data_IF_323305085755
#
_entry.id   IF_323305085755
#
_cell.length_a   1.000
_cell.length_b   1.000
_cell.length_c   1.000
_cell.angle_alpha   90.00
_cell.angle_beta   90.00
_cell.angle_gamma   90.00
#
_symmetry.space_group_name_H-M   'P 1'
#
loop_
_entity.id
_entity.type
_entity.pdbx_description
1 polymer ?
#
# COMPACT_ATOMS: atom_id res chain seq x y z
N UNK A 1 -25.39 -3.78 -1.06
CA UNK A 1 -24.07 -3.84 0.02
C UNK A 1 -24.37 -5.27 0.68
N UNK A 2 -25.37 -6.10 1.11
CA UNK A 2 -25.40 -7.64 1.51
C UNK A 2 -24.57 -8.42 0.75
N UNK A 3 -24.64 -8.32 -0.77
CA UNK A 3 -23.74 -9.14 -1.33
C UNK A 3 -21.94 -9.08 -1.32
N UNK A 4 -22.09 -7.63 -1.19
CA UNK A 4 -20.52 -7.19 -0.85
C UNK A 4 -19.90 -7.52 0.31
N UNK A 5 -20.95 -7.65 1.34
CA UNK A 5 -20.47 -7.68 2.95
C UNK A 5 -20.10 -9.55 2.75
N UNK A 6 -20.91 -9.91 2.03
CA UNK A 6 -20.81 -11.43 1.98
C UNK A 6 -19.27 -11.75 1.71
N UNK A 7 -18.86 -11.24 0.65
CA UNK A 7 -17.74 -11.28 -0.29
C UNK A 7 -16.54 -10.83 0.91
N UNK A 8 -16.79 -10.08 1.22
CA UNK A 8 -15.77 -9.74 2.42
C UNK A 8 -14.95 -10.57 3.04
N UNK A 9 -15.98 -10.76 4.22
CA UNK A 9 -16.42 -12.13 4.85
C UNK A 9 -15.53 -13.11 4.43
N UNK A 10 -15.99 -13.46 3.18
CA UNK A 10 -16.00 -14.72 2.67
C UNK A 10 -14.70 -14.94 2.24
N UNK A 11 -14.17 -14.23 1.68
CA UNK A 11 -12.48 -14.15 0.98
C UNK A 11 -11.43 -13.74 2.31
N UNK A 12 -11.72 -12.96 3.06
CA UNK A 12 -11.21 -12.41 4.50
C UNK A 12 -10.84 -13.98 5.02
N UNK A 13 -11.93 -14.50 5.63
CA UNK A 13 -11.61 -15.95 6.28
C UNK A 13 -10.67 -16.75 5.84
N UNK A 14 -11.12 -17.28 4.27
CA UNK A 14 -10.57 -18.20 3.52
C UNK A 14 -9.27 -17.66 2.99
N UNK A 15 -8.28 -16.70 2.88
CA UNK A 15 -7.30 -16.01 2.91
C UNK A 15 -6.34 -15.94 3.56
N UNK A 16 -7.17 -16.19 5.51
CA UNK A 16 -6.50 -15.96 6.64
C UNK A 16 -6.17 -17.58 7.25
N UNK A 17 -7.34 -18.26 7.15
CA UNK A 17 -7.47 -19.74 7.56
C UNK A 17 -6.50 -20.81 6.06
N UNK A 18 -6.54 -20.12 5.19
CA UNK A 18 -5.15 -20.84 4.23
C UNK A 18 -4.16 -20.57 4.40
N UNK A 19 -4.03 -19.16 4.88
CA UNK A 19 -2.69 -18.50 5.03
C UNK A 19 -1.89 -19.14 6.62
N UNK A 20 -3.14 -18.95 7.24
CA UNK A 20 -2.97 -19.55 8.63
C UNK A 20 -2.15 -21.02 8.17
N UNK A 21 -2.85 -21.86 8.30
CA UNK A 21 -2.99 -23.45 7.46
C UNK A 21 -1.31 -23.53 7.31
N UNK A 22 -0.71 -22.62 5.72
CA UNK A 22 0.12 -23.41 5.04
C UNK A 22 1.57 -22.19 6.06
N UNK A 23 1.26 -21.44 6.69
CA UNK A 23 1.93 -20.66 7.97
C UNK A 23 2.07 -22.01 9.18
N UNK A 24 1.40 -22.50 9.76
CA UNK A 24 1.62 -23.45 10.46
C UNK A 24 2.13 -25.11 9.74
N UNK A 25 2.08 -25.26 8.74
CA UNK A 25 2.68 -26.03 8.39
C UNK A 25 4.19 -26.48 8.20
N UNK A 26 4.08 -25.18 7.72
CA UNK A 26 5.59 -24.39 7.61
C UNK A 26 6.48 -24.66 9.27
N UNK A 27 5.64 -24.04 9.89
CA UNK A 27 6.25 -23.26 11.60
C UNK A 27 6.23 -24.41 12.60
N UNK A 28 5.20 -25.67 12.09
CA UNK A 28 5.43 -26.27 12.94
C UNK A 28 6.26 -27.50 13.56
N UNK A 29 7.45 -27.22 13.21
CA UNK A 29 8.31 -28.16 13.97
C UNK A 29 10.16 -27.53 13.93
N UNK A 30 9.38 -25.94 13.82
CA UNK A 30 10.55 -25.26 14.29
C UNK A 30 10.71 -24.88 15.77
N UNK A 31 11.69 -25.15 16.70
CA UNK A 31 12.68 -24.92 18.13
C UNK A 31 12.14 -23.72 18.42
N UNK A 32 12.43 -22.47 17.38
CA UNK A 32 12.37 -21.04 17.78
C UNK A 32 10.85 -20.56 17.83
N UNK A 33 10.09 -21.19 17.32
CA UNK A 33 8.77 -21.02 17.66
C UNK A 33 7.75 -21.59 18.88
N UNK A 34 7.46 -21.12 19.86
CA UNK A 34 7.02 -21.56 21.17
C UNK A 34 5.42 -21.85 20.85
N UNK A 35 4.86 -21.15 20.26
CA UNK A 35 3.70 -20.98 20.11
C UNK A 35 3.23 -21.21 18.50
N UNK A 36 3.61 -21.89 17.84
CA UNK A 36 3.61 -22.44 16.13
C UNK A 36 1.92 -22.35 15.60
N UNK A 37 0.83 -22.75 16.34
CA UNK A 37 -0.84 -22.15 15.63
C UNK A 37 -0.78 -21.01 16.02
N UNK A 38 -0.25 -20.15 17.33
CA UNK A 38 -0.94 -19.10 17.19
C UNK A 38 0.01 -18.07 16.38
N UNK A 39 1.47 -18.48 16.43
CA UNK A 39 2.22 -17.25 15.45
C UNK A 39 1.45 -17.37 13.96
N UNK A 40 1.43 -18.61 13.62
CA UNK A 40 0.48 -19.06 12.05
C UNK A 40 -0.49 -18.37 11.88
N UNK A 41 -1.39 -18.56 13.02
CA UNK A 41 -2.82 -17.24 12.78
C UNK A 41 -2.59 -15.84 12.90
N UNK A 42 -1.54 -15.40 14.12
CA UNK A 42 -1.57 -14.13 14.11
C UNK A 42 -0.77 -13.38 12.77
N UNK A 43 0.32 -14.50 11.79
CA UNK A 43 0.66 -13.19 11.01
C UNK A 43 -0.13 -13.34 9.43
N UNK A 44 -0.80 -14.32 9.83
CA UNK A 44 -1.94 -14.74 8.70
C UNK A 44 -2.59 -13.67 8.51
N UNK A 45 -2.91 -13.37 9.37
CA UNK A 45 -4.21 -12.39 9.75
C UNK A 45 -3.88 -10.54 9.96
N UNK A 46 -2.39 -10.86 10.47
CA UNK A 46 -1.51 -9.55 10.30
C UNK A 46 -1.40 -9.38 8.86
N UNK A 47 -0.93 -10.03 8.28
CA UNK A 47 0.00 -9.97 6.72
C UNK A 47 -1.69 -9.79 5.29
N UNK A 48 -2.51 -10.01 5.96
CA UNK A 48 -3.89 -10.49 4.73
C UNK A 48 -4.63 -8.43 5.76
N UNK A 49 -4.65 -8.59 6.71
CA UNK A 49 -5.03 -6.93 7.32
C UNK A 49 -3.85 -5.96 6.73
N UNK A 50 -2.82 -5.99 6.06
CA UNK A 50 -2.12 -5.33 6.07
C UNK A 50 -1.32 -4.57 7.32
N UNK A 51 -1.30 -5.22 8.23
CA UNK A 51 -0.87 -4.64 9.35
C UNK A 51 0.48 -4.59 10.45
N UNK A 52 1.17 -5.48 9.67
CA UNK A 52 2.85 -5.48 10.08
C UNK A 52 3.01 -5.96 11.30
N UNK A 53 1.84 -5.96 12.55
CA UNK A 53 2.29 -6.93 13.33
C UNK A 53 2.81 -8.09 13.41
N UNK A 54 4.39 -8.14 14.16
CA UNK A 54 4.34 -9.41 14.41
C UNK A 54 4.46 -9.99 16.01
N UNK A 55 4.45 -11.61 16.25
CA UNK A 55 4.57 -11.63 17.80
C UNK A 55 6.16 -12.05 18.21
N UNK A 56 6.80 -12.34 17.43
CA UNK A 56 8.06 -12.55 17.07
C UNK A 56 9.30 -11.27 17.07
N UNK A 57 10.10 -11.54 17.88
CA UNK A 57 10.83 -10.11 18.18
C UNK A 57 11.59 -9.32 17.53
N UNK A 58 12.34 -10.25 16.18
CA UNK A 58 12.77 -9.97 15.24
C UNK A 58 11.92 -9.85 14.15
N UNK A 59 10.50 -9.38 13.90
CA UNK A 59 9.83 -9.78 13.28
C UNK A 59 9.80 -10.57 12.13
N UNK A 60 9.36 -10.20 10.68
CA UNK A 60 9.99 -11.87 9.94
C UNK A 60 11.82 -11.60 9.70
N UNK A 61 12.71 -10.84 10.46
CA UNK A 61 14.23 -11.04 9.43
C UNK A 61 14.71 -12.42 9.60
N UNK A 62 14.05 -13.33 10.36
CA UNK A 62 14.33 -14.86 10.86
C UNK A 62 13.99 -15.63 9.17
N UNK A 63 12.95 -15.33 8.82
CA UNK A 63 12.52 -15.65 7.41
C UNK A 63 13.33 -15.25 6.35
N UNK A 64 14.16 -14.41 6.71
CA UNK A 64 14.85 -13.84 5.15
C UNK A 64 15.44 -14.93 4.02
N UNK A 65 16.22 -16.13 4.57
CA UNK A 65 16.09 -16.94 3.67
C UNK A 65 15.00 -18.31 3.12
N UNK A 66 13.86 -18.31 4.16
CA UNK A 66 12.80 -19.46 4.07
C UNK A 66 11.83 -18.93 2.62
N UNK A 67 12.30 -19.31 1.81
CA UNK A 67 11.33 -18.88 0.25
C UNK A 67 9.65 -19.40 0.63
N UNK A 68 9.42 -20.38 1.50
CA UNK A 68 8.24 -20.71 1.45
C UNK A 68 7.41 -19.81 2.44
N UNK A 69 8.11 -19.52 3.80
CA UNK A 69 7.09 -18.51 4.49
C UNK A 69 7.34 -17.18 3.72
N UNK A 70 7.54 -17.26 3.39
CA UNK A 70 8.37 -15.33 2.44
C UNK A 70 6.97 -15.45 1.37
N UNK A 71 6.84 -16.25 0.64
CA UNK A 71 5.96 -16.54 -0.67
C UNK A 71 4.49 -16.86 0.20
N UNK A 72 3.88 -17.47 0.82
CA UNK A 72 2.89 -17.20 1.63
C UNK A 72 2.39 -16.40 2.12
N UNK A 73 3.50 -15.53 2.93
CA UNK A 73 3.58 -13.77 3.26
C UNK A 73 3.43 -13.24 2.44
N UNK A 74 3.51 -13.01 1.59
CA UNK A 74 3.52 -11.89 0.10
C UNK A 74 2.62 -12.27 -0.46
N UNK A 75 1.98 -13.56 -0.91
CA UNK A 75 0.32 -14.03 -1.22
C UNK A 75 -0.23 -13.19 -0.17
N UNK A 76 -0.47 -13.55 0.93
CA UNK A 76 -1.25 -12.80 1.66
C UNK A 76 -1.22 -10.99 1.90
N UNK A 77 -0.13 -10.60 2.00
CA UNK A 77 0.26 -9.12 1.34
C UNK A 77 -0.68 -8.70 0.24
N UNK A 78 -0.29 -8.80 -0.48
CA UNK A 78 -0.88 -9.09 -2.15
C UNK A 78 -2.35 -8.81 -2.17
N UNK A 79 -2.49 -10.27 -1.67
CA UNK A 79 -4.07 -10.58 -1.98
C UNK A 79 -5.02 -9.68 -0.75
N UNK A 80 -4.84 -8.85 0.61
CA UNK A 80 -5.39 -8.46 1.59
C UNK A 80 -5.00 -6.64 0.43
N UNK A 81 -4.14 -6.00 -0.29
CA UNK A 81 -3.97 -4.96 -0.69
C UNK A 81 -4.82 -4.82 -1.91
N UNK A 82 -5.52 -5.58 -2.48
CA UNK A 82 -6.39 -5.43 -3.37
C UNK A 82 -7.52 -5.32 -2.66
N UNK A 83 -8.62 -4.63 -3.76
CA UNK A 83 -9.89 -4.33 -3.43
C UNK A 83 -10.72 -5.70 -3.73
N UNK A 84 -11.99 -5.57 -2.60
CA UNK A 84 -12.96 -6.54 -2.48
C UNK A 84 -13.32 -6.24 -4.15
N UNK A 85 -13.94 -4.95 -4.52
CA UNK A 85 -14.47 -5.09 -6.16
C UNK A 85 -13.40 -5.83 -7.31
N UNK A 86 -12.14 -6.05 -7.23
CA UNK A 86 -11.31 -6.59 -7.78
C UNK A 86 -11.29 -8.29 -7.37
N UNK A 87 -11.70 -8.97 -5.88
CA UNK A 87 -12.34 -10.51 -6.05
C UNK A 87 -13.60 -10.70 -6.87
N UNK A 88 -14.35 -9.44 -6.82
CA UNK A 88 -15.70 -9.92 -6.95
C UNK A 88 -15.50 -10.02 -8.82
N UNK A 89 -14.83 -8.99 -9.49
CA UNK A 89 -14.81 -9.01 -10.41
C UNK A 89 -14.15 -10.31 -11.47
N UNK A 90 -12.85 -10.54 -10.68
CA UNK A 90 -11.97 -11.71 -10.72
C UNK A 90 -12.89 -12.93 -11.14
N UNK A 91 -13.85 -13.36 -9.97
CA UNK A 91 -14.55 -14.53 -9.61
C UNK A 91 -15.79 -14.43 -10.67
N UNK A 92 -16.36 -13.10 -11.21
CA UNK A 92 -17.19 -13.30 -11.88
C UNK A 92 -17.13 -13.69 -13.51
N UNK A 93 -15.80 -13.20 -13.62
CA UNK A 93 -15.08 -13.54 -14.62
C UNK A 93 -14.74 -14.91 -15.18
N UNK A 94 -13.55 -15.67 -13.59
CA UNK A 94 -13.56 -16.65 -13.84
C UNK A 94 -14.66 -17.72 -14.13
N UNK A 95 -15.93 -17.37 -13.34
CA UNK A 95 -16.97 -18.58 -13.40
C UNK A 95 -17.53 -18.23 -14.93
N UNK A 96 -17.48 -17.27 -15.65
CA UNK A 96 -18.11 -17.39 -17.29
C UNK A 96 -16.99 -17.74 -18.14
N UNK A 97 -15.88 -17.78 -17.66
CA UNK A 97 -14.61 -18.69 -18.46
C UNK A 97 -14.52 -20.03 -18.36
N UNK A 98 -15.02 -20.49 -16.78
CA UNK A 98 -15.74 -21.58 -16.41
C UNK A 98 -17.11 -22.54 -17.64
N UNK A 99 -18.07 -21.38 -17.03
CA UNK A 99 -18.87 -21.79 -18.24
C UNK A 99 -19.06 -21.95 -19.71
N UNK A 100 -17.48 -21.43 -20.27
CA UNK A 100 -17.59 -21.04 -21.18
C UNK A 100 -18.28 -19.92 -22.36
N UNK A 101 -18.92 -18.77 -21.24
CA UNK A 101 -20.28 -18.46 -22.02
C UNK A 101 -19.96 -16.87 -22.91
N UNK A 102 -18.58 -16.39 -22.27
CA UNK A 102 -18.15 -15.01 -22.95
C UNK A 102 -16.36 -15.17 -22.75
N UNK A 103 -15.79 -14.65 -23.76
CA UNK A 103 -14.28 -14.18 -23.39
C UNK A 103 -14.29 -13.22 -22.10
N UNK A 104 -13.57 -13.73 -21.14
CA UNK A 104 -13.41 -12.40 -19.83
C UNK A 104 -12.73 -11.47 -20.07
N UNK A 105 -13.99 -10.25 -19.58
CA UNK A 105 -13.73 -9.08 -19.65
C UNK A 105 -13.67 -8.13 -18.49
N UNK A 106 -12.17 -7.92 -17.78
CA UNK A 106 -12.15 -7.34 -16.61
C UNK A 106 -12.90 -5.90 -16.54
N UNK A 107 -13.61 -5.34 -15.52
CA UNK A 107 -13.67 -4.73 -15.15
C UNK A 107 -12.64 -3.16 -15.44
N UNK A 108 -12.77 -1.59 -15.97
CA UNK A 108 -11.29 -0.84 -16.12
C UNK A 108 -10.95 -0.90 -14.47
N UNK A 109 -11.59 -0.76 -13.69
CA UNK A 109 -11.38 -0.57 -11.91
C UNK A 109 -10.21 -1.71 -11.42
N UNK A 110 -10.83 -3.10 -12.16
CA UNK A 110 -9.78 -4.35 -11.88
C UNK A 110 -8.76 -3.97 -12.76
N UNK A 111 -8.66 -3.39 -13.93
CA UNK A 111 -7.57 -3.84 -14.69
C UNK A 111 -6.63 -2.60 -14.52
N UNK A 112 -7.24 -1.19 -13.75
CA UNK A 112 -6.37 -0.56 -13.38
C UNK A 112 -5.92 -0.65 -11.93
N UNK A 113 -6.30 -1.02 -11.25
CA UNK A 113 -5.42 -1.91 -10.06
C UNK A 113 -4.44 -2.60 -10.15
N UNK A 114 -4.83 -3.92 -10.79
CA UNK A 114 -4.06 -4.87 -11.15
C UNK A 114 -2.71 -4.78 -11.65
N UNK A 115 -2.91 -3.98 -12.96
CA UNK A 115 -2.00 -3.36 -13.23
C UNK A 115 -0.71 -2.49 -12.59
N UNK A 116 -1.47 -1.11 -12.15
CA UNK A 116 -0.71 -0.43 -11.28
C UNK A 116 -0.14 -0.94 -10.38
N UNK A 117 -0.65 -1.79 -9.79
CA UNK A 117 -0.12 -2.41 -8.44
C UNK A 117 1.24 -3.34 -9.01
N UNK A 118 1.14 -4.37 -10.25
CA UNK A 118 2.20 -4.90 -10.74
C UNK A 118 3.06 -3.80 -11.09
N UNK A 119 3.21 -2.83 -11.76
CA UNK A 119 4.26 -2.15 -12.25
C UNK A 119 4.91 -0.93 -11.09
N UNK A 120 3.97 -1.21 -9.72
CA UNK A 120 4.92 -0.49 -9.21
C UNK A 120 5.36 -1.31 -7.90
N UNK A 121 5.26 -2.87 -7.76
CA UNK A 121 5.91 -3.87 -7.26
C UNK A 121 7.39 -4.09 -7.97
N UNK A 122 6.86 -4.51 -9.67
CA UNK A 122 8.01 -4.72 -10.32
C UNK A 122 8.97 -3.55 -10.34
N UNK A 123 8.39 -1.97 -10.45
CA UNK A 123 9.34 -1.03 -10.44
C UNK A 123 10.17 -0.94 -8.82
N UNK A 124 9.63 -1.42 -7.64
CA UNK A 124 10.00 -1.63 -6.35
C UNK A 124 11.57 -2.64 -6.58
N UNK A 125 11.38 -3.62 -7.25
CA UNK A 125 11.76 -4.96 -6.84
C UNK A 125 13.16 -4.62 -7.93
N UNK A 126 12.71 -3.99 -8.78
CA UNK A 126 13.85 -3.86 -9.35
C UNK A 126 14.93 -2.91 -9.20
N UNK A 127 14.48 -1.72 -8.57
CA UNK A 127 15.36 -0.44 -7.76
C UNK A 127 15.99 -1.32 -6.86
N UNK A 128 14.82 -2.04 -6.08
CA UNK A 128 15.75 -2.95 -4.58
C UNK A 128 16.92 -3.55 -5.10
N UNK A 129 16.76 -4.01 -5.95
CA UNK A 129 17.90 -5.27 -6.82
C UNK A 129 18.94 -3.97 -6.95
N UNK A 130 18.97 -3.23 -7.95
CA UNK A 130 20.01 -2.53 -8.30
C UNK A 130 20.48 -1.77 -7.33
N UNK A 131 19.99 -0.91 -6.49
CA UNK A 131 20.31 -0.03 -5.45
C UNK A 131 20.73 -1.35 -4.50
N UNK A 132 20.75 -2.11 -4.00
CA UNK A 132 21.24 -2.64 -2.49
C UNK A 132 21.60 -3.80 -3.19
N UNK A 133 21.85 -4.07 -4.01
CA UNK A 133 22.77 -5.16 -4.13
C UNK A 133 24.46 -5.63 -3.78
N UNK A 134 24.43 -4.93 -3.53
CA UNK A 134 26.00 -4.32 -2.56
C UNK A 134 26.00 -3.91 -1.47
N UNK A 135 24.89 -3.54 -1.00
CA UNK A 135 24.12 -3.04 0.80
C UNK A 135 23.96 -4.00 1.29
N UNK A 136 22.24 -3.72 1.77
CA UNK A 136 21.72 -5.05 2.92
C UNK A 136 21.74 -5.85 1.74
N UNK A 137 21.73 -6.35 0.68
CA UNK A 137 21.29 -7.84 0.26
C UNK A 137 22.70 -8.46 0.15
N UNK A 138 23.73 -7.64 -0.39
CA UNK A 138 25.31 -8.18 -0.15
C UNK A 138 25.80 -9.88 0.46
N UNK A 139 25.02 -9.76 1.52
CA UNK A 139 25.16 -11.53 2.60
C UNK A 139 24.70 -12.60 2.13
N UNK A 140 23.39 -12.22 1.21
CA UNK A 140 22.32 -13.31 0.82
C UNK A 140 22.96 -14.13 -0.41
N UNK A 141 22.48 -15.11 -0.65
CA UNK A 141 22.46 -16.21 -1.75
C UNK A 141 21.85 -15.19 -2.85
N UNK A 142 21.94 -15.55 -4.24
CA UNK A 142 21.57 -15.26 -5.27
C UNK A 142 19.75 -15.26 -5.36
N UNK A 143 19.40 -16.33 -5.09
CA UNK A 143 17.58 -16.45 -4.37
C UNK A 143 17.43 -15.90 -3.46
N UNK A 144 18.09 -15.49 -2.24
CA UNK A 144 17.81 -14.70 -1.20
C UNK A 144 17.70 -13.21 -1.89
N UNK A 145 18.70 -12.47 -2.62
CA UNK A 145 18.54 -11.43 -3.32
C UNK A 145 17.35 -11.41 -4.01
N UNK A 146 16.47 -11.98 -4.68
CA UNK A 146 15.67 -11.90 -5.04
C UNK A 146 14.43 -11.95 -4.65
N UNK A 147 14.04 -12.78 -3.55
CA UNK A 147 13.58 -12.78 -1.96
C UNK A 147 13.31 -11.76 -1.01
N UNK A 148 13.82 -10.86 -0.73
CA UNK A 148 14.20 -9.62 0.21
C UNK A 148 13.73 -8.73 -0.98
N UNK A 149 14.18 -8.46 -2.10
CA UNK A 149 13.93 -7.47 -2.79
C UNK A 149 12.56 -7.80 -3.60
N UNK A 150 11.78 -8.66 -3.94
CA UNK A 150 10.26 -9.28 -3.85
C UNK A 150 9.38 -8.66 -2.83
N UNK A 151 10.12 -9.11 -1.22
CA UNK A 151 9.96 -8.81 -0.13
C UNK A 151 9.24 -7.32 0.60
N UNK A 152 10.58 -6.62 -0.22
CA UNK A 152 10.34 -5.13 0.40
C UNK A 152 10.13 -4.44 -0.28
N UNK A 153 10.02 -4.89 -1.73
CA UNK A 153 9.10 -3.86 -2.61
C UNK A 153 7.42 -4.65 -2.33
N UNK A 154 6.79 -5.50 -2.18
CA UNK A 154 5.32 -5.89 -2.14
C UNK A 154 4.99 -5.09 -0.46
N UNK A 155 6.10 -5.13 0.84
CA UNK A 155 5.41 -4.91 1.97
C UNK A 155 5.46 -3.35 1.90
N UNK A 156 6.03 -2.64 1.24
CA UNK A 156 6.54 -1.24 1.16
C UNK A 156 4.77 -0.61 0.17
N UNK A 157 4.73 -1.53 -0.69
CA UNK A 157 3.56 -1.14 -1.84
C UNK A 157 2.17 -1.57 -1.27
N UNK A 158 2.04 -2.78 -0.92
CA UNK A 158 0.93 -3.39 0.04
C UNK A 158 0.75 -2.48 1.52
N UNK A 159 1.77 -1.64 2.12
CA UNK A 159 1.06 -1.04 3.24
C UNK A 159 1.38 -2.30 4.63
N UNK A 160 2.27 -3.47 4.47
CA UNK A 160 1.94 -4.23 5.25
C UNK A 160 2.94 -3.67 6.68
N UNK A 161 4.48 -3.81 6.47
CA UNK A 161 5.16 -3.48 7.45
C UNK A 161 6.26 -4.07 7.60
N UNK A 162 5.90 -5.61 7.32
CA UNK A 162 6.87 -6.34 7.64
C UNK A 162 8.24 -6.05 7.32
N UNK A 163 9.00 -6.52 7.69
CA UNK A 163 10.65 -6.51 7.34
C UNK A 163 11.59 -8.01 7.42
N UNK A 164 12.03 -7.93 6.67
CA UNK A 164 12.99 -9.36 6.48
C UNK A 164 14.76 -8.78 6.09
N UNK A 165 14.46 -7.74 6.17
CA UNK A 165 15.76 -6.78 5.92
C UNK A 165 16.17 -5.71 7.07
N UNK A 166 17.02 -5.40 7.94
CA UNK A 166 16.56 -3.86 8.27
C UNK A 166 16.32 -2.43 7.54
N UNK A 167 15.41 -2.26 8.02
CA UNK A 167 14.86 -1.43 6.89
C UNK A 167 15.76 0.35 6.95
N UNK A 168 16.56 0.64 8.46
CA UNK A 168 17.23 1.52 8.98
C UNK A 168 19.28 1.27 8.16
N UNK A 169 18.92 0.38 7.65
CA UNK A 169 20.03 0.10 7.20
C UNK A 169 20.48 0.19 5.44
N UNK A 170 19.04 0.48 5.18
CA UNK A 170 18.85 0.90 3.17
C UNK A 170 19.60 1.87 3.47
N UNK A 171 20.45 1.66 1.83
CA UNK A 171 20.54 3.37 1.33
C UNK A 171 19.90 4.25 0.87
N UNK A 172 19.94 5.23 1.22
CA UNK A 172 19.00 6.81 1.22
C UNK A 172 18.35 6.60 -0.13
N UNK A 173 19.01 6.27 -1.43
CA UNK A 173 17.95 6.04 -2.86
C UNK A 173 17.15 5.05 -2.64
N UNK A 174 17.31 3.59 -1.65
CA UNK A 174 16.03 2.98 -1.72
C UNK A 174 15.16 3.33 -0.52
N UNK A 175 15.46 4.05 0.09
CA UNK A 175 14.59 4.62 1.39
C UNK A 175 13.52 5.49 0.55
N UNK A 176 14.16 6.49 -0.02
CA UNK A 176 13.20 7.44 -1.30
C UNK A 176 12.65 6.58 -2.44
N UNK A 177 12.83 5.62 -2.79
CA UNK A 177 11.82 4.42 -3.68
C UNK A 177 10.98 3.86 -2.40
N UNK A 178 10.94 3.35 -1.76
CA UNK A 178 10.54 2.77 -0.47
C UNK A 178 9.13 3.63 -0.11
N UNK A 179 9.56 5.03 0.36
CA UNK A 179 8.53 6.23 0.65
C UNK A 179 7.62 6.37 -0.65
N UNK A 180 8.20 6.42 -1.92
CA UNK A 180 7.06 6.24 -2.98
C UNK A 180 6.14 5.43 -3.19
N UNK A 181 6.63 4.49 -2.81
CA UNK A 181 5.97 2.77 -2.92
C UNK A 181 5.16 3.20 -1.42
N UNK A 182 5.05 3.45 -0.33
CA UNK A 182 4.34 3.66 0.77
C UNK A 182 3.57 4.84 0.71
N UNK A 183 3.48 5.61 0.05
CA UNK A 183 2.54 6.74 -0.15
C UNK A 183 1.60 5.85 -1.39
N UNK A 184 2.06 5.43 -2.09
CA UNK A 184 0.74 4.75 -3.40
C UNK A 184 0.57 3.66 -2.21
N UNK A 185 -0.52 3.05 -1.44
CA UNK A 185 -0.33 1.90 -0.86
C UNK A 185 -1.51 1.26 -2.16
N UNK A 186 -2.17 0.67 -1.13
CA UNK A 186 -3.13 -0.29 -2.14
C UNK A 186 -4.67 -0.29 -2.72
N UNK A 187 -4.88 -0.84 -3.41
CA UNK A 187 -6.09 -0.71 -4.34
C UNK A 187 -7.41 0.18 -3.09
N UNK A 188 -8.49 0.65 -3.67
CA UNK A 188 -9.89 1.20 -3.39
C UNK A 188 -10.23 -0.05 -2.79
N UNK A 189 -10.62 0.23 -1.53
CA UNK A 189 -11.93 -0.78 -0.35
C UNK A 189 -10.52 -2.29 -0.90
N UNK A 190 -9.63 -1.75 -0.42
CA UNK A 190 -8.99 -3.07 0.36
C UNK A 190 -8.55 -2.56 1.48
N UNK A 191 -7.65 -3.64 2.45
CA UNK A 191 -7.02 -3.05 3.56
C UNK A 191 -6.05 -2.25 3.81
N UNK A 192 -5.42 -1.61 2.52
CA UNK A 192 -3.98 -1.43 2.55
C UNK A 192 -4.12 0.24 2.89
N UNK A 193 -3.34 0.59 3.27
CA UNK A 193 -3.30 2.56 3.62
C UNK A 193 -2.91 3.51 2.67
N UNK A 194 -2.41 4.83 2.61
CA UNK A 194 -1.95 5.69 1.95
C UNK A 194 -3.20 5.73 0.71
N UNK A 195 -2.21 6.25 -0.31
CA UNK A 195 -2.76 7.07 -1.64
C UNK A 195 -3.49 5.65 -2.61
N UNK A 196 -4.72 5.21 -3.26
CA UNK A 196 -5.02 4.64 -3.63
C UNK A 196 -4.28 4.02 -5.11
N UNK A 197 -4.22 3.11 -5.25
CA UNK A 197 -2.99 3.00 -6.90
C UNK A 197 -4.21 3.20 -7.59
N UNK A 198 -5.60 3.10 -7.82
CA UNK A 198 -6.21 3.70 -8.68
C UNK A 198 -6.17 5.49 -8.69
N UNK A 199 -6.10 5.72 -7.92
CA UNK A 199 -5.84 7.58 -7.86
C UNK A 199 -4.84 7.89 -8.36
N UNK A 200 -3.74 7.37 -8.16
CA UNK A 200 -2.37 7.32 -8.73
C UNK A 200 -2.67 7.36 -10.71
N UNK A 201 -2.94 6.36 -10.64
CA UNK A 201 -3.47 5.53 -11.95
C UNK A 201 -3.99 6.75 -12.75
N UNK A 202 -4.75 6.98 -12.25
CA UNK A 202 -6.19 7.89 -13.11
C UNK A 202 -4.86 9.94 -12.95
N UNK A 203 -4.27 9.95 -12.09
CA UNK A 203 -3.49 11.12 -12.27
C UNK A 203 -2.53 11.37 -13.01
N UNK A 204 -2.06 9.81 -13.03
CA UNK A 204 -0.92 9.88 -14.41
C UNK A 204 -2.03 9.94 -15.46
N UNK A 205 -2.99 8.94 -15.60
CA UNK A 205 -3.42 9.19 -17.28
C UNK A 205 -4.25 10.30 -17.81
N UNK A 206 -4.63 10.95 -16.84
CA UNK A 206 -4.75 12.66 -16.76
C UNK A 206 -3.47 13.74 -17.18
N UNK A 207 -2.27 13.42 -16.65
CA UNK A 207 -0.91 13.81 -16.93
C UNK A 207 -0.91 13.68 -18.23
N UNK A 208 -0.62 12.36 -18.86
CA UNK A 208 -0.42 11.52 -19.70
C UNK A 208 -1.28 12.58 -21.07
N UNK A 209 -2.24 12.40 -20.97
CA UNK A 209 -4.05 12.72 -21.65
C UNK A 209 -3.49 14.45 -21.89
N UNK A 210 -3.30 15.43 -21.13
CA UNK A 210 -3.25 16.47 -21.17
C UNK A 210 -1.36 16.91 -22.43
N UNK A 211 -0.55 16.40 -21.77
CA UNK A 211 0.91 15.85 -22.58
C UNK A 211 0.53 15.70 -24.05
N UNK A 212 -0.53 14.73 -24.81
CA UNK A 212 -1.08 14.29 -25.72
C UNK A 212 -1.90 15.84 -26.45
N UNK A 213 -2.12 16.63 -25.39
CA UNK A 213 -3.47 17.37 -26.60
C UNK A 213 -5.02 16.76 -26.32
N UNK A 214 -5.05 15.50 -25.32
CA UNK A 214 -5.98 14.77 -25.64
C UNK A 214 -7.67 15.76 -24.47
N UNK A 215 -8.62 16.17 -25.18
CA UNK A 215 -9.69 16.51 -24.55
C UNK A 215 -10.36 15.58 -23.55
N UNK A 216 -10.03 14.23 -23.56
CA UNK A 216 -11.07 13.48 -22.71
C UNK A 216 -9.48 12.79 -21.87
N UNK A 217 -9.38 12.12 -20.48
CA UNK A 217 -9.11 11.56 -20.07
C UNK A 217 -9.10 9.65 -20.62
N UNK A 218 -8.44 9.07 -21.14
CA UNK A 218 -8.81 7.44 -21.37
C UNK A 218 -7.99 6.57 -20.73
N UNK A 219 -8.60 5.65 -20.67
CA UNK A 219 -7.63 4.39 -20.03
C UNK A 219 -8.20 3.00 -20.21
N UNK A 220 -7.50 2.00 -20.97
CA UNK A 220 -7.71 0.83 -21.63
C UNK A 220 -9.52 0.98 -22.64
N UNK A 221 -8.85 2.10 -23.44
CA UNK A 221 -9.71 2.30 -24.52
C UNK A 221 -11.22 2.68 -23.80
N UNK A 222 -11.63 3.70 -22.46
CA UNK A 222 -12.67 3.72 -21.74
C UNK A 222 -11.96 4.97 -21.71
N UNK A 223 -13.53 6.49 -21.50
CA UNK A 223 -12.86 7.38 -20.57
C UNK A 223 -13.28 7.46 -18.79
N UNK A 224 -12.33 8.18 -18.32
CA UNK A 224 -12.75 8.47 -17.33
C UNK A 224 -13.70 9.59 -17.42
N UNK A 225 -14.42 9.98 -15.48
CA UNK A 225 -15.41 11.31 -15.92
C UNK A 225 -14.05 12.06 -15.23
N UNK A 226 -14.64 13.52 -15.55
CA UNK A 226 -14.16 14.69 -15.15
C UNK A 226 -13.81 15.12 -13.41
N UNK A 227 -15.05 14.50 -13.01
CA UNK A 227 -15.13 14.76 -11.54
C UNK A 227 -14.42 13.38 -10.82
N UNK A 228 -13.90 12.17 -11.71
CA UNK A 228 -13.10 11.22 -10.92
C UNK A 228 -11.69 11.56 -11.15
N UNK A 229 -11.30 12.80 -11.89
CA UNK A 229 -10.02 13.03 -12.41
C UNK A 229 -9.84 14.39 -11.60
N UNK A 230 -10.59 14.87 -10.94
CA UNK A 230 -10.62 16.11 -10.25
C UNK A 230 -10.58 15.32 -8.92
N UNK A 231 -11.22 14.30 -8.24
CA UNK A 231 -11.12 14.02 -7.13
C UNK A 231 -9.80 13.42 -6.90
N UNK A 232 -9.16 12.62 -7.59
CA UNK A 232 -8.07 11.83 -7.46
C UNK A 232 -7.02 13.03 -7.33
N UNK A 233 -6.88 14.13 -8.43
CA UNK A 233 -6.16 15.15 -7.76
C UNK A 233 -6.50 16.07 -6.75
N UNK A 234 -7.81 16.24 -6.28
CA UNK A 234 -7.76 16.64 -4.69
C UNK A 234 -7.32 15.45 -3.91
N UNK A 235 -7.32 14.00 -3.77
CA UNK A 235 -6.58 12.94 -2.90
C UNK A 235 -5.23 12.99 -3.13
N UNK A 236 -4.81 13.44 -3.71
CA UNK A 236 -2.74 13.20 -4.19
C UNK A 236 -2.75 14.81 -3.45
N UNK A 237 -3.17 16.14 -3.88
CA UNK A 237 -2.57 17.16 -3.20
C UNK A 237 -3.01 16.92 -1.46
N UNK A 238 -4.04 17.23 -0.90
CA UNK A 238 -4.33 16.98 0.43
C UNK A 238 -3.39 15.97 1.19
N UNK A 239 -3.18 14.48 0.26
CA UNK A 239 -2.38 13.65 0.81
C UNK A 239 -0.64 14.19 1.08
N UNK A 240 -0.40 14.95 -0.54
CA UNK A 240 1.02 15.60 -0.02
C UNK A 240 0.73 17.02 0.75
N UNK A 241 0.10 17.66 1.02
CA UNK A 241 -0.21 18.77 2.29
C UNK A 241 -0.17 18.13 3.36
N UNK A 242 -0.73 16.68 3.80
CA UNK A 242 -0.86 16.44 4.69
C UNK A 242 0.40 15.45 5.35
N UNK A 243 1.56 14.67 4.85
CA UNK A 243 2.24 14.58 4.96
C UNK A 243 3.71 15.48 4.89
N UNK A 244 3.94 16.52 4.30
CA UNK A 244 4.44 17.63 4.00
C UNK A 244 4.33 18.31 5.37
N UNK A 245 3.39 18.71 6.09
CA UNK A 245 3.08 19.18 7.77
C UNK A 245 3.69 18.31 8.57
N UNK A 246 3.17 16.68 8.86
CA UNK A 246 3.42 15.98 9.14
C UNK A 246 5.24 16.03 8.96
N UNK A 247 5.93 16.01 7.93
CA UNK A 247 7.67 15.77 8.10
C UNK A 247 8.07 17.30 9.12
N UNK A 248 7.49 18.42 8.41
CA UNK A 248 7.77 19.59 8.90
C UNK A 248 7.81 19.72 10.39
N UNK A 249 6.68 19.05 11.03
CA UNK A 249 6.38 18.88 12.78
C UNK A 249 7.33 18.03 12.98
N UNK A 250 8.12 17.05 12.64
CA UNK A 250 8.52 16.34 13.38
C UNK A 250 10.05 17.00 13.07
N UNK A 251 10.49 17.24 12.11
CA UNK A 251 11.95 17.89 11.35
C UNK A 251 11.81 19.34 12.35
N UNK A 252 10.82 20.06 12.91
CA UNK A 252 10.68 20.63 13.92
C UNK A 252 11.06 20.32 15.65
N UNK A 253 10.29 19.70 15.75
CA UNK A 253 10.37 19.03 17.22
C UNK A 253 11.29 17.84 17.64
N UNK A 254 12.01 17.41 16.87
CA UNK A 254 12.31 15.54 17.11
C UNK A 254 13.49 15.42 17.09
N UNK A 255 14.42 15.13 17.38
CA UNK A 255 15.99 14.58 17.04
C UNK A 255 16.15 13.63 15.97
N UNK A 256 16.89 13.78 14.97
CA UNK A 256 17.33 12.59 13.98
C UNK A 256 17.81 12.72 12.98
N UNK A 257 18.33 12.06 12.05
CA UNK A 257 18.11 12.26 10.60
C UNK A 257 17.02 12.53 10.00
N UNK A 258 17.38 13.33 9.09
CA UNK A 258 16.12 14.54 8.77
C UNK A 258 15.60 12.95 7.14
N UNK A 259 16.44 12.20 6.50
CA UNK A 259 16.12 11.09 5.99
C UNK A 259 14.87 10.02 6.62
N UNK A 260 15.75 9.50 7.52
CA UNK A 260 14.77 8.80 8.63
C UNK A 260 13.34 9.47 9.43
N UNK A 261 13.24 10.74 9.71
CA UNK A 261 11.95 11.54 10.42
C UNK A 261 11.07 11.54 8.95
N UNK A 262 11.56 11.50 7.86
CA UNK A 262 10.69 12.15 6.76
C UNK A 262 10.25 10.51 6.45
N UNK A 263 10.90 9.41 6.46
CA UNK A 263 10.86 7.69 6.44
C UNK A 263 9.49 7.29 7.47
N UNK A 264 9.30 8.02 8.31
CA UNK A 264 8.75 7.59 9.44
C UNK A 264 7.33 8.56 8.94
N UNK A 265 7.04 9.69 8.68
CA UNK A 265 5.86 10.53 8.73
C UNK A 265 5.37 9.40 7.16
N UNK A 266 6.31 9.81 6.19
CA UNK A 266 5.25 8.68 5.15
C UNK A 266 4.94 7.58 5.69
N UNK A 267 5.69 6.37 6.29
CA UNK A 267 5.11 5.50 6.43
C UNK A 267 4.04 5.57 7.72
N UNK A 268 3.98 6.41 8.10
CA UNK A 268 2.58 6.81 9.11
C UNK A 268 1.63 7.28 8.49
N UNK A 269 1.80 7.95 7.06
CA UNK A 269 0.53 8.51 6.40
C UNK A 269 0.03 7.06 5.75
N UNK A 270 0.86 6.28 5.36
CA UNK A 270 1.11 4.99 4.19
C UNK A 270 0.37 4.00 5.43
N UNK A 271 -0.08 4.36 6.62
CA UNK A 271 0.00 3.04 7.54
C UNK A 271 0.64 2.23 7.24
N UNK A 272 1.83 1.67 6.65
CA UNK A 272 2.98 1.15 6.41
C UNK A 272 3.33 0.33 7.44
N UNK A 273 3.96 0.60 8.55
CA UNK A 273 4.50 0.13 9.50
C UNK A 273 6.37 0.17 9.81
N UNK A 274 6.95 -0.09 8.71
CA UNK A 274 7.98 0.03 8.63
C UNK A 274 8.52 1.52 8.92
N UNK A 275 9.83 1.13 9.75
CA UNK A 275 10.58 2.15 10.56
C UNK A 275 11.84 1.80 10.14
N UNK A 276 12.88 3.08 9.89
CA UNK A 276 14.03 3.24 10.31
C UNK A 276 14.85 2.43 11.43
N UNK A 277 14.15 2.57 12.83
CA UNK A 277 14.10 2.36 14.16
C UNK A 277 14.30 3.76 15.27
N UNK A 278 13.94 4.82 14.45
CA UNK A 278 13.31 6.15 15.19
C UNK A 278 12.02 5.83 15.45
N UNK A 279 11.13 5.55 15.50
CA UNK A 279 9.59 5.26 16.37
C UNK A 279 9.45 5.17 17.69
N UNK A 280 10.71 4.50 18.26
CA UNK A 280 10.80 4.20 19.80
C UNK A 280 11.40 5.46 20.52
N UNK A 281 12.10 5.94 19.79
CA UNK A 281 13.05 7.21 20.29
C UNK A 281 12.49 8.43 20.47
N UNK A 282 11.07 8.63 19.30
CA UNK A 282 10.32 9.48 19.74
C UNK A 282 9.73 10.27 20.92
N UNK A 283 9.72 11.28 20.90
CA UNK A 283 9.11 11.92 22.79
C UNK A 283 7.59 11.35 22.29
N UNK A 284 6.68 12.27 22.96
CA UNK A 284 5.12 12.52 23.12
C UNK A 284 4.86 12.84 22.42
N UNK A 285 5.18 14.26 21.35
CA UNK A 285 4.84 15.28 20.59
C UNK A 285 4.99 14.55 18.82
N UNK A 286 6.42 13.48 19.36
CA UNK A 286 6.34 12.80 17.59
C UNK A 286 5.48 11.92 17.02
N UNK A 287 5.29 11.11 18.74
CA UNK A 287 4.20 9.96 19.01
C UNK A 287 3.09 10.42 18.47
N UNK A 288 2.70 11.16 19.03
CA UNK A 288 1.06 12.26 18.83
C UNK A 288 0.98 12.62 17.10
N UNK A 289 1.96 13.30 16.70
CA UNK A 289 1.98 13.14 15.50
C UNK A 289 1.69 12.25 14.00
N UNK A 290 2.85 11.28 14.87
CA UNK A 290 2.22 9.77 13.87
C UNK A 290 1.07 9.20 13.84
N UNK A 291 0.51 9.27 15.30
CA UNK A 291 -0.55 8.82 15.15
C UNK A 291 -2.08 9.45 14.62
N UNK A 292 -1.69 10.77 14.66
CA UNK A 292 -2.83 11.86 14.01
C UNK A 292 -2.61 11.47 12.39
N UNK A 293 -1.42 11.07 12.24
CA UNK A 293 -1.21 10.95 10.54
C UNK A 293 -1.69 9.62 10.13
N UNK A 294 -1.47 8.53 10.63
CA UNK A 294 -2.08 7.02 11.05
C UNK A 294 -3.50 7.52 10.47
N UNK A 295 -3.84 7.50 11.37
CA UNK A 295 -5.49 8.21 11.90
C UNK A 295 -5.83 8.53 10.25
N UNK A 296 -4.87 9.64 9.76
CA UNK A 296 -5.68 10.20 8.44
C UNK A 296 -5.65 9.52 7.09
N UNK A 297 -4.36 8.74 7.06
CA UNK A 297 -4.33 7.77 6.44
C UNK A 297 -4.64 6.57 6.05
N UNK A 298 -5.42 6.33 7.32
CA UNK A 298 -6.35 5.04 7.27
C UNK A 298 -7.86 5.56 6.73
N UNK A 299 -8.32 6.56 7.17
CA UNK A 299 -9.61 7.03 6.96
C UNK A 299 -9.81 7.71 5.61
N UNK A 300 -8.85 8.06 5.24
CA UNK A 300 -8.70 8.91 3.83
C UNK A 300 -9.12 9.88 3.75
N UNK A 301 -8.10 11.19 3.67
CA UNK A 301 -8.48 12.62 4.17
C UNK A 301 -9.88 13.35 3.22
N UNK A 302 -9.77 12.62 2.33
CA UNK A 302 -11.04 13.36 1.67
C UNK A 302 -12.91 13.13 2.64
N UNK A 303 -12.45 11.70 2.93
CA UNK A 303 -13.49 11.06 3.91
C UNK A 303 -13.42 12.33 5.33
N UNK A 304 -12.26 12.44 6.03
CA UNK A 304 -12.05 13.26 6.62
C UNK A 304 -12.58 14.67 6.56
N UNK A 305 -12.28 15.02 5.37
CA UNK A 305 -12.71 16.80 4.79
C UNK A 305 -13.94 16.63 4.86
N UNK A 306 -14.42 15.68 4.20
CA UNK A 306 -16.11 15.65 4.08
C UNK A 306 -16.67 15.79 5.37
N UNK A 307 -16.31 14.77 6.47
CA UNK A 307 -16.46 14.63 7.50
C UNK A 307 -16.64 15.68 8.80
N UNK A 308 -15.54 16.84 8.22
CA UNK A 308 -15.49 17.96 8.56
C UNK A 308 -16.32 18.90 8.38
N UNK A 309 -16.55 18.84 6.69
CA UNK A 309 -17.14 20.00 5.82
C UNK A 309 -18.63 19.60 5.59
N UNK A 310 -19.23 18.34 6.29
CA UNK A 310 -20.03 18.01 5.69
C UNK A 310 -21.63 18.96 6.15
N UNK A 311 -21.41 20.72 6.54
CA UNK A 311 -22.38 21.53 6.24
C UNK A 311 -22.12 22.93 5.36
N UNK A 312 -21.42 22.40 4.57
CA UNK A 312 -21.32 23.06 2.87
C UNK A 312 -22.90 23.11 2.34
N UNK A 313 -23.90 23.98 2.08
CA UNK A 313 -25.06 23.91 1.35
C UNK A 313 -24.47 23.97 -0.29
N UNK A 314 -25.03 23.75 -1.14
CA UNK A 314 -25.04 23.75 -2.66
C UNK A 314 -24.97 24.86 -2.61
N UNK A 315 -24.38 26.26 -3.05
CA UNK A 315 -24.78 27.28 -3.86
C UNK A 315 -25.29 27.37 -5.13
N UNK A 316 -26.61 27.93 -5.23
CA UNK A 316 -27.04 28.05 -6.86
C UNK A 316 -26.76 29.41 -7.23
N UNK A 317 -25.64 30.17 -6.45
CA UNK A 317 -25.25 31.44 -7.28
C UNK A 317 -23.67 30.45 -7.86
N UNK A 318 -23.64 31.15 -9.32
CA UNK A 318 -22.04 31.15 -10.12
C UNK A 318 -21.58 31.87 -9.94
N UNK A 319 -20.43 32.43 -9.50
CA UNK A 319 -19.75 33.45 -10.39
C UNK A 319 -19.06 33.53 -11.25
N UNK A 320 -18.72 34.18 -12.28
CA UNK A 320 -18.18 34.34 -13.88
C UNK A 320 -17.21 34.27 -13.68
N UNK A 321 -16.68 32.97 -14.80
CA UNK A 321 -15.42 32.67 -14.85
C UNK A 321 -14.38 33.52 -15.61
N UNK A 322 -13.29 33.76 -14.94
CA UNK A 322 -11.85 34.38 -15.50
C UNK A 322 -11.19 33.55 -15.95
N UNK A 323 -10.46 33.72 -16.75
CA UNK A 323 -9.12 32.90 -17.38
C UNK A 323 -7.84 33.57 -16.58
N UNK A 324 -7.46 32.72 -15.59
CA UNK A 324 -6.23 33.28 -14.93
C UNK A 324 -4.95 32.39 -15.91
N UNK A 325 -3.77 32.85 -16.09
CA UNK A 325 -2.16 32.28 -16.65
C UNK A 325 -2.29 31.39 -15.65
N UNK A 326 -1.98 29.94 -16.60
CA UNK A 326 -0.90 28.88 -15.57
C UNK A 326 -0.12 28.75 -16.68
N UNK A 327 1.31 28.52 -16.27
CA UNK A 327 2.06 27.83 -17.25
C UNK A 327 2.24 28.38 -18.58
#
# INVERSE_FOLDING_TARGET
MRGQVKTIVAVTFAAEALGALALWLRWRERADIEAPILAAVFHAVSAFCTAGFSLLADGLARFRADGASNAIVVALMLLGSLGFPVFQDLGREARSLAARQRPPRLALHTRLALVTTGVLVAAGLVAALGLEWRGVLAPLTLPGHLLAAVFLAVTAQSTTGFNTVDTGALGPATLWLVMVLMFVGGSPGSTAGGVKTTTLATVVASVWATLRGRARVEAFRRTLSDEQVTKALALIGISLATVAVAILALLATQTGDALALTFEAVSAFGTVGLSTGLTPTLDAWGKLVLVAVMFVGRVGPITLGFALAARARPTRVVYPSEKIMIG
#
